data_IF_384806034778
#
_entry.id   IF_384806034778
#
_cell.length_a   1.000
_cell.length_b   1.000
_cell.length_c   1.000
_cell.angle_alpha   90.00
_cell.angle_beta   90.00
_cell.angle_gamma   90.00
#
_symmetry.space_group_name_H-M   'P 1'
#
loop_
_entity.id
_entity.type
_entity.pdbx_description
1 polymer ?
2 non-polymer ?
3 non-polymer ?
4 water ?
#
# COMPACT_ATOMS: atom_id res chain seq x y z
N UNK A 21 10.98 -5.50 13.96
CA UNK A 21 10.83 -5.06 12.55
C UNK A 21 10.85 -3.54 12.49
N UNK A 22 11.71 -2.99 11.63
CA UNK A 22 11.91 -1.56 11.59
C UNK A 22 11.79 -1.06 10.17
N UNK A 23 11.58 0.23 10.04
CA UNK A 23 11.48 0.90 8.77
C UNK A 23 12.68 1.77 8.55
N UNK A 24 13.32 1.59 7.41
CA UNK A 24 14.42 2.42 6.96
C UNK A 24 14.03 3.19 5.70
N UNK A 25 14.72 4.30 5.44
CA UNK A 25 14.57 5.02 4.20
C UNK A 25 15.00 4.10 3.06
N UNK A 26 14.11 3.97 2.11
CA UNK A 26 14.36 3.11 0.98
C UNK A 26 15.56 3.54 0.11
N UNK A 27 15.87 4.81 0.11
CA UNK A 27 16.91 5.38 -0.77
C UNK A 27 18.29 5.28 -0.14
N UNK A 28 18.39 5.34 1.16
CA UNK A 28 19.72 5.31 1.78
C UNK A 28 19.91 4.42 2.98
N UNK A 29 18.83 3.88 3.54
CA UNK A 29 18.93 3.03 4.68
C UNK A 29 18.84 3.66 6.04
N UNK A 30 18.69 4.98 6.12
CA UNK A 30 18.55 5.68 7.39
C UNK A 30 17.41 5.04 8.22
N UNK A 31 17.67 4.85 9.48
CA UNK A 31 16.65 4.25 10.35
C UNK A 31 15.59 5.33 10.67
N UNK A 32 14.32 4.95 10.46
CA UNK A 32 13.23 5.93 10.57
C UNK A 32 12.20 5.60 11.61
N UNK A 33 11.66 4.39 11.59
CA UNK A 33 10.60 4.08 12.54
C UNK A 33 10.52 2.58 12.76
N UNK A 34 9.49 2.13 13.47
CA UNK A 34 9.34 0.71 13.82
C UNK A 34 7.90 0.34 13.62
N UNK A 35 7.67 -0.92 13.32
CA UNK A 35 6.30 -1.40 13.25
C UNK A 35 5.52 -1.22 14.58
N UNK A 36 6.21 -1.38 15.70
CA UNK A 36 5.64 -1.14 17.04
C UNK A 36 5.08 0.25 17.21
N UNK A 37 5.56 1.21 16.38
CA UNK A 37 5.18 2.60 16.52
C UNK A 37 4.03 3.05 15.61
N UNK A 38 3.45 2.13 14.86
CA UNK A 38 2.29 2.45 14.06
C UNK A 38 1.16 2.99 14.97
N UNK A 39 0.38 3.91 14.45
CA UNK A 39 -0.71 4.58 15.16
C UNK A 39 -2.01 4.51 14.35
N UNK A 40 -3.06 3.87 14.88
CA UNK A 40 -4.33 3.88 14.12
C UNK A 40 -5.14 5.18 14.21
N UNK A 41 -4.72 6.22 13.50
CA UNK A 41 -5.44 7.51 13.45
C UNK A 41 -6.77 7.31 12.73
N UNK A 42 -7.85 7.76 13.36
CA UNK A 42 -9.21 7.54 12.85
C UNK A 42 -9.59 6.08 12.60
N UNK A 43 -8.99 5.15 13.35
CA UNK A 43 -9.27 3.72 13.20
C UNK A 43 -8.33 2.90 12.32
N UNK A 44 -7.45 3.53 11.56
CA UNK A 44 -6.60 2.78 10.64
C UNK A 44 -5.23 3.46 10.56
N UNK A 45 -4.15 2.69 10.57
CA UNK A 45 -2.84 3.30 10.40
C UNK A 45 -2.62 3.77 8.94
N UNK A 46 -3.34 3.18 7.97
CA UNK A 46 -3.23 3.53 6.54
C UNK A 46 -4.31 4.49 6.05
N UNK A 47 -3.88 5.56 5.37
CA UNK A 47 -4.76 6.57 4.78
C UNK A 47 -4.29 6.87 3.36
N UNK A 48 -5.17 6.71 2.35
CA UNK A 48 -4.81 7.00 0.98
C UNK A 48 -5.36 8.37 0.60
N UNK A 49 -4.48 9.27 0.21
CA UNK A 49 -4.81 10.68 0.11
C UNK A 49 -4.15 11.30 -1.11
N UNK A 50 -4.66 12.45 -1.53
CA UNK A 50 -4.07 13.18 -2.62
C UNK A 50 -3.82 14.63 -2.18
N UNK A 51 -2.73 15.20 -2.67
CA UNK A 51 -2.42 16.61 -2.44
C UNK A 51 -2.97 17.49 -3.60
N UNK A 52 -2.82 18.83 -3.51
CA UNK A 52 -3.38 19.67 -4.58
C UNK A 52 -2.71 19.52 -5.96
N UNK A 53 -1.50 18.97 -5.97
CA UNK A 53 -0.80 18.63 -7.20
C UNK A 53 -1.21 17.28 -7.77
N UNK A 54 -2.20 16.64 -7.17
CA UNK A 54 -2.77 15.41 -7.65
C UNK A 54 -1.94 14.16 -7.33
N UNK A 55 -0.93 14.30 -6.48
CA UNK A 55 -0.09 13.16 -6.11
C UNK A 55 -0.85 12.34 -5.08
N UNK A 56 -0.90 11.03 -5.31
CA UNK A 56 -1.49 10.08 -4.42
C UNK A 56 -0.42 9.58 -3.46
N UNK A 57 -0.77 9.48 -2.18
CA UNK A 57 0.16 8.92 -1.20
C UNK A 57 -0.62 7.92 -0.39
N UNK A 58 0.04 6.79 -0.12
CA UNK A 58 -0.42 5.83 0.85
C UNK A 58 0.37 6.11 2.12
N UNK A 59 -0.30 6.71 3.10
CA UNK A 59 0.33 7.30 4.26
C UNK A 59 0.07 6.31 5.40
N UNK A 60 1.14 5.99 6.14
CA UNK A 60 1.02 5.23 7.39
C UNK A 60 1.31 6.17 8.53
N UNK A 61 0.43 6.16 9.52
CA UNK A 61 0.58 7.01 10.68
C UNK A 61 1.43 6.28 11.73
N UNK A 62 2.38 7.02 12.29
CA UNK A 62 3.26 6.53 13.33
C UNK A 62 3.21 7.51 14.51
N UNK A 63 3.30 6.97 15.72
CA UNK A 63 3.36 7.82 16.89
C UNK A 63 4.73 8.50 16.99
N UNK A 64 5.75 7.84 16.47
CA UNK A 64 7.13 8.26 16.65
C UNK A 64 7.93 7.95 15.40
N UNK A 65 8.96 8.73 15.17
CA UNK A 65 9.93 8.44 14.10
C UNK A 65 11.18 9.17 14.46
N UNK A 66 12.27 8.80 13.81
CA UNK A 66 13.57 9.42 14.05
C UNK A 66 14.27 9.52 12.72
N UNK A 67 15.41 10.19 12.70
CA UNK A 67 16.23 10.21 11.48
C UNK A 67 15.70 11.12 10.37
N UNK A 68 14.66 11.90 10.66
CA UNK A 68 14.08 12.80 9.72
C UNK A 68 14.67 14.18 9.93
N UNK A 69 14.38 15.06 8.98
CA UNK A 69 14.60 16.48 9.09
C UNK A 69 13.29 17.20 8.75
N UNK A 70 12.74 17.90 9.72
CA UNK A 70 11.47 18.59 9.51
C UNK A 70 11.76 19.99 9.01
N UNK A 71 11.16 20.37 7.90
CA UNK A 71 11.55 21.60 7.21
C UNK A 71 10.41 22.60 7.22
N UNK A 72 10.75 23.85 7.52
CA UNK A 72 9.80 24.94 7.41
C UNK A 72 8.91 25.05 8.60
N UNK A 73 7.90 25.89 8.49
CA UNK A 73 6.99 26.12 9.60
C UNK A 73 5.71 25.34 9.32
N UNK A 74 4.97 24.98 10.37
CA UNK A 74 3.73 24.22 10.15
C UNK A 74 2.68 24.96 9.36
N UNK A 75 1.90 24.21 8.59
CA UNK A 75 0.81 24.75 7.81
C UNK A 75 -0.44 23.91 7.97
N UNK A 76 -1.61 24.53 8.07
CA UNK A 76 -2.89 23.80 8.11
C UNK A 76 -3.46 23.61 6.70
N UNK A 77 -2.85 24.22 5.70
CA UNK A 77 -3.41 24.25 4.33
C UNK A 77 -3.54 22.84 3.76
N UNK A 78 -4.74 22.47 3.36
CA UNK A 78 -5.06 21.17 2.80
C UNK A 78 -4.70 19.98 3.70
N UNK A 79 -4.67 20.16 5.01
CA UNK A 79 -4.32 19.08 5.90
C UNK A 79 -5.31 17.94 5.77
N UNK A 80 -4.78 16.74 5.65
CA UNK A 80 -5.58 15.54 5.53
C UNK A 80 -6.10 15.09 6.89
N UNK A 81 -5.63 15.68 7.99
CA UNK A 81 -6.03 15.24 9.31
C UNK A 81 -6.58 16.44 10.06
N UNK A 82 -7.86 16.35 10.38
CA UNK A 82 -8.61 17.44 10.99
C UNK A 82 -7.95 17.89 12.27
N UNK A 83 -7.68 19.18 12.39
CA UNK A 83 -7.05 19.73 13.61
C UNK A 83 -5.54 19.79 13.59
N UNK A 84 -4.87 19.22 12.57
CA UNK A 84 -3.40 19.19 12.54
C UNK A 84 -2.80 20.01 11.45
N UNK A 85 -1.69 20.64 11.79
CA UNK A 85 -0.86 21.39 10.88
C UNK A 85 0.30 20.47 10.55
N UNK A 86 0.82 20.59 9.34
CA UNK A 86 1.90 19.70 8.91
C UNK A 86 3.14 20.44 8.58
N UNK A 87 4.25 19.71 8.73
CA UNK A 87 5.55 20.15 8.26
C UNK A 87 6.09 19.00 7.43
N UNK A 88 6.76 19.34 6.34
CA UNK A 88 7.39 18.32 5.49
C UNK A 88 8.52 17.62 6.27
N UNK A 89 8.55 16.30 6.16
CA UNK A 89 9.59 15.51 6.79
C UNK A 89 10.43 14.86 5.70
N UNK A 90 11.72 15.20 5.69
CA UNK A 90 12.68 14.60 4.80
C UNK A 90 13.49 13.58 5.56
N UNK A 91 14.01 12.62 4.82
CA UNK A 91 15.07 11.77 5.38
C UNK A 91 16.21 12.69 5.74
N UNK A 92 16.63 12.61 7.00
CA UNK A 92 17.73 13.46 7.47
C UNK A 92 19.05 13.15 6.82
N UNK A 93 19.18 11.97 6.28
CA UNK A 93 20.41 11.54 5.66
C UNK A 93 20.45 11.95 4.18
N UNK A 94 19.45 11.53 3.39
CA UNK A 94 19.51 11.71 1.92
C UNK A 94 18.60 12.80 1.36
N UNK A 95 17.69 13.33 2.18
CA UNK A 95 16.81 14.39 1.74
C UNK A 95 15.55 13.91 1.01
N UNK A 96 15.35 12.60 0.86
CA UNK A 96 14.13 12.06 0.25
C UNK A 96 12.92 12.52 1.05
N UNK A 97 11.86 12.90 0.37
CA UNK A 97 10.65 13.26 1.05
C UNK A 97 9.95 12.01 1.59
N UNK A 98 9.95 11.82 2.90
CA UNK A 98 9.36 10.63 3.49
C UNK A 98 7.94 10.80 4.04
N UNK A 99 7.51 12.03 4.24
CA UNK A 99 6.17 12.27 4.71
C UNK A 99 6.07 13.60 5.42
N UNK A 100 5.34 13.61 6.51
CA UNK A 100 5.02 14.83 7.22
C UNK A 100 5.01 14.57 8.72
N UNK A 101 5.33 15.62 9.48
CA UNK A 101 5.07 15.63 10.92
C UNK A 101 3.80 16.49 11.13
N UNK A 102 2.90 15.97 11.93
CA UNK A 102 1.64 16.67 12.23
C UNK A 102 1.70 17.16 13.64
N UNK A 103 1.24 18.38 13.87
CA UNK A 103 1.23 18.96 15.23
C UNK A 103 0.05 19.91 15.37
N UNK A 104 -0.19 20.38 16.59
CA UNK A 104 -1.20 21.40 16.82
C UNK A 104 -2.59 20.88 17.06
N UNK A 105 -2.74 19.57 17.08
CA UNK A 105 -4.02 18.97 17.27
C UNK A 105 -4.23 18.43 18.65
N UNK A 106 -5.06 17.40 18.74
CA UNK A 106 -5.41 16.79 20.01
C UNK A 106 -5.60 15.31 19.93
N UNK A 107 -5.15 14.64 20.96
CA UNK A 107 -5.27 13.21 21.09
C UNK A 107 -4.88 12.40 19.85
N UNK A 108 -3.60 12.42 19.45
CA UNK A 108 -2.47 13.04 20.13
C UNK A 108 -2.21 14.44 19.60
N UNK A 109 -1.43 15.22 20.30
CA UNK A 109 -1.05 16.55 19.81
C UNK A 109 -0.26 16.48 18.48
N UNK A 110 0.60 15.48 18.37
CA UNK A 110 1.52 15.30 17.28
C UNK A 110 1.61 13.83 16.85
N UNK A 111 1.98 13.60 15.58
CA UNK A 111 2.29 12.25 15.06
C UNK A 111 2.97 12.40 13.70
N UNK A 112 3.42 11.30 13.10
CA UNK A 112 4.06 11.35 11.79
C UNK A 112 3.20 10.60 10.79
N UNK A 113 3.05 11.15 9.58
CA UNK A 113 2.42 10.44 8.49
C UNK A 113 3.49 10.16 7.45
N UNK A 114 3.87 8.89 7.31
CA UNK A 114 4.98 8.54 6.43
C UNK A 114 4.46 7.83 5.17
N UNK A 115 5.13 8.09 4.07
CA UNK A 115 4.76 7.52 2.78
C UNK A 115 5.30 6.08 2.70
N UNK A 116 4.38 5.12 2.72
CA UNK A 116 4.75 3.71 2.87
C UNK A 116 5.79 3.23 1.83
N UNK A 117 5.60 3.59 0.60
CA UNK A 117 6.47 3.06 -0.45
C UNK A 117 7.83 3.77 -0.50
N UNK A 118 8.08 4.77 0.37
CA UNK A 118 9.41 5.34 0.54
C UNK A 118 10.21 4.74 1.66
N UNK A 119 9.65 3.72 2.31
CA UNK A 119 10.29 3.00 3.40
C UNK A 119 10.60 1.60 2.99
N UNK A 120 11.56 0.98 3.65
CA UNK A 120 11.86 -0.43 3.52
C UNK A 120 11.76 -1.08 4.90
N UNK A 121 11.09 -2.22 4.97
CA UNK A 121 10.91 -2.91 6.24
C UNK A 121 11.91 -4.03 6.35
N UNK A 122 12.46 -4.21 7.53
CA UNK A 122 13.42 -5.28 7.75
C UNK A 122 13.76 -5.51 9.21
N UNK A 123 14.71 -6.43 9.47
CA UNK A 123 14.97 -6.82 10.84
C UNK A 123 15.61 -5.70 11.67
N UNK A 124 15.25 -5.66 12.94
CA UNK A 124 15.92 -4.82 13.92
C UNK A 124 17.28 -5.44 14.20
N UNK B 20 -4.42 -10.71 -20.37
CA UNK B 20 -3.41 -11.58 -19.66
C UNK B 20 -2.00 -11.01 -19.83
N UNK B 21 -1.43 -10.46 -18.76
CA UNK B 21 -0.01 -10.25 -18.79
C UNK B 21 0.72 -11.29 -17.96
N UNK B 22 1.95 -11.49 -18.35
CA UNK B 22 2.84 -12.43 -17.69
C UNK B 22 4.14 -11.75 -17.34
N UNK B 23 4.83 -12.34 -16.40
CA UNK B 23 6.14 -11.86 -15.97
C UNK B 23 7.16 -12.86 -16.41
N UNK B 24 8.16 -12.38 -17.13
CA UNK B 24 9.27 -13.19 -17.58
C UNK B 24 10.53 -12.77 -16.85
N UNK B 25 11.48 -13.70 -16.79
CA UNK B 25 12.82 -13.37 -16.31
C UNK B 25 13.39 -12.31 -17.26
N UNK B 26 13.82 -11.22 -16.67
CA UNK B 26 14.35 -10.10 -17.44
C UNK B 26 15.63 -10.46 -18.19
N UNK B 27 16.39 -11.40 -17.66
CA UNK B 27 17.68 -11.79 -18.22
C UNK B 27 17.57 -12.75 -19.39
N UNK B 28 16.61 -13.66 -19.35
CA UNK B 28 16.52 -14.68 -20.39
C UNK B 28 15.17 -14.89 -21.05
N UNK B 29 14.11 -14.31 -20.49
CA UNK B 29 12.81 -14.36 -21.12
C UNK B 29 11.94 -15.52 -20.69
N UNK B 30 12.42 -16.39 -19.80
CA UNK B 30 11.62 -17.52 -19.40
C UNK B 30 10.36 -17.00 -18.69
N UNK B 31 9.19 -17.56 -18.99
CA UNK B 31 7.98 -17.24 -18.27
C UNK B 31 8.07 -17.74 -16.82
N UNK B 32 7.76 -16.82 -15.90
CA UNK B 32 7.86 -17.11 -14.47
C UNK B 32 6.52 -17.06 -13.76
N UNK B 33 5.76 -16.00 -13.96
CA UNK B 33 4.49 -15.88 -13.27
C UNK B 33 3.52 -15.05 -14.08
N UNK B 34 2.43 -14.79 -13.53
CA UNK B 34 1.23 -14.24 -14.19
C UNK B 34 0.69 -13.10 -13.39
N UNK B 35 0.26 -11.95 -13.92
CA UNK B 35 -0.42 -10.93 -13.16
C UNK B 35 -1.63 -11.47 -12.39
N UNK B 36 -2.35 -12.43 -12.98
CA UNK B 36 -3.48 -13.09 -12.31
C UNK B 36 -3.11 -13.73 -10.97
N UNK B 37 -1.81 -14.02 -10.79
CA UNK B 37 -1.34 -14.70 -9.59
C UNK B 37 -0.78 -13.77 -8.52
N UNK B 38 -0.89 -12.47 -8.71
CA UNK B 38 -0.45 -11.54 -7.70
C UNK B 38 -1.25 -11.79 -6.42
N UNK B 39 -0.56 -11.65 -5.29
CA UNK B 39 -1.10 -12.02 -4.00
C UNK B 39 -0.91 -10.89 -3.01
N UNK B 40 -2.02 -10.31 -2.51
CA UNK B 40 -1.83 -9.19 -1.57
C UNK B 40 -1.53 -9.63 -0.14
N UNK B 41 -0.30 -10.05 0.12
CA UNK B 41 0.13 -10.45 1.48
C UNK B 41 0.15 -9.20 2.36
N UNK B 42 -0.49 -9.29 3.53
CA UNK B 42 -0.64 -8.15 4.42
C UNK B 42 -1.30 -6.91 3.82
N UNK B 43 -2.16 -7.08 2.81
CA UNK B 43 -2.83 -5.97 2.15
C UNK B 43 -2.24 -5.44 0.86
N UNK B 44 -1.01 -5.83 0.50
CA UNK B 44 -0.37 -5.26 -0.68
C UNK B 44 0.48 -6.33 -1.34
N UNK B 45 0.43 -6.41 -2.66
CA UNK B 45 1.33 -7.36 -3.34
C UNK B 45 2.78 -6.88 -3.31
N UNK B 46 3.03 -5.56 -3.15
CA UNK B 46 4.39 -4.99 -3.12
C UNK B 46 4.88 -4.76 -1.68
N UNK B 47 6.10 -5.26 -1.42
CA UNK B 47 6.77 -5.12 -0.14
C UNK B 47 8.19 -4.67 -0.42
N UNK B 48 8.57 -3.51 0.08
CA UNK B 48 9.97 -3.08 0.00
C UNK B 48 10.62 -3.44 1.32
N UNK B 49 11.69 -4.23 1.24
CA UNK B 49 12.25 -4.89 2.41
C UNK B 49 13.77 -4.83 2.35
N UNK B 50 14.41 -5.05 3.47
CA UNK B 50 15.87 -5.20 3.50
C UNK B 50 16.25 -6.43 4.30
N UNK B 51 17.35 -7.04 3.91
CA UNK B 51 17.87 -8.21 4.60
C UNK B 51 18.96 -7.81 5.62
N UNK B 52 19.52 -8.77 6.39
CA UNK B 52 20.53 -8.38 7.40
C UNK B 52 21.85 -7.84 6.84
N UNK B 53 22.11 -8.10 5.56
CA UNK B 53 23.24 -7.54 4.83
C UNK B 53 22.97 -6.14 4.30
N UNK B 54 21.79 -5.62 4.58
CA UNK B 54 21.43 -4.25 4.19
C UNK B 54 21.04 -4.12 2.74
N UNK B 55 20.82 -5.22 2.04
CA UNK B 55 20.37 -5.20 0.65
C UNK B 55 18.87 -4.91 0.64
N UNK B 56 18.45 -3.96 -0.17
CA UNK B 56 17.05 -3.57 -0.25
C UNK B 56 16.44 -4.22 -1.49
N UNK B 57 15.25 -4.77 -1.37
CA UNK B 57 14.57 -5.40 -2.49
C UNK B 57 13.12 -4.94 -2.56
N UNK B 58 12.63 -4.71 -3.76
CA UNK B 58 11.21 -4.45 -3.97
C UNK B 58 10.57 -5.75 -4.48
N UNK B 59 9.81 -6.38 -3.62
CA UNK B 59 9.29 -7.74 -3.79
C UNK B 59 7.81 -7.63 -4.16
N UNK B 60 7.40 -8.37 -5.17
CA UNK B 60 5.97 -8.56 -5.51
C UNK B 60 5.61 -10.01 -5.16
N UNK B 61 4.51 -10.18 -4.45
CA UNK B 61 4.08 -11.50 -4.00
C UNK B 61 3.17 -12.13 -5.03
N UNK B 62 3.45 -13.40 -5.33
CA UNK B 62 2.64 -14.18 -6.26
C UNK B 62 2.28 -15.49 -5.64
N UNK B 63 1.09 -16.01 -5.93
CA UNK B 63 0.67 -17.30 -5.37
C UNK B 63 1.50 -18.45 -5.91
N UNK B 64 1.81 -18.41 -7.21
CA UNK B 64 2.48 -19.46 -7.93
C UNK B 64 3.51 -18.88 -8.84
N UNK B 65 4.40 -19.74 -9.27
CA UNK B 65 5.38 -19.42 -10.28
C UNK B 65 5.80 -20.70 -10.95
N UNK B 66 6.48 -20.57 -12.07
CA UNK B 66 7.12 -21.71 -12.69
C UNK B 66 8.45 -21.29 -13.24
N UNK B 67 9.24 -22.28 -13.61
CA UNK B 67 10.52 -22.06 -14.23
C UNK B 67 11.60 -21.58 -13.30
N UNK B 68 11.37 -21.59 -11.99
CA UNK B 68 12.39 -21.24 -11.01
C UNK B 68 13.10 -22.49 -10.53
N UNK B 69 14.20 -22.28 -9.83
CA UNK B 69 14.92 -23.35 -9.11
C UNK B 69 15.18 -22.87 -7.69
N UNK B 70 14.64 -23.57 -6.72
CA UNK B 70 14.79 -23.24 -5.33
C UNK B 70 16.03 -23.90 -4.79
N UNK B 71 16.86 -23.11 -4.13
CA UNK B 71 18.20 -23.54 -3.70
C UNK B 71 18.24 -23.57 -2.17
N UNK B 72 18.82 -24.64 -1.66
CA UNK B 72 19.12 -24.74 -0.24
C UNK B 72 17.92 -25.23 0.53
N UNK B 73 18.07 -25.25 1.85
CA UNK B 73 16.98 -25.68 2.70
C UNK B 73 16.24 -24.45 3.21
N UNK B 74 14.95 -24.60 3.55
CA UNK B 74 14.21 -23.43 4.05
C UNK B 74 14.76 -22.88 5.35
N UNK B 75 14.65 -21.56 5.50
CA UNK B 75 15.12 -20.89 6.69
C UNK B 75 14.03 -19.97 7.23
N UNK B 76 13.88 -19.97 8.55
CA UNK B 76 12.98 -19.01 9.20
C UNK B 76 13.65 -17.67 9.52
N UNK B 77 14.97 -17.66 9.42
CA UNK B 77 15.78 -16.54 9.97
C UNK B 77 15.47 -15.29 9.19
N UNK B 78 15.06 -14.25 9.92
CA UNK B 78 14.76 -12.93 9.35
C UNK B 78 13.72 -12.95 8.24
N UNK B 79 12.78 -13.88 8.32
CA UNK B 79 11.73 -13.93 7.32
C UNK B 79 10.93 -12.66 7.29
N UNK B 80 10.71 -12.13 6.09
CA UNK B 80 9.91 -10.93 5.92
C UNK B 80 8.43 -11.19 6.10
N UNK B 81 8.02 -12.46 6.13
CA UNK B 81 6.61 -12.82 6.28
C UNK B 81 6.48 -13.76 7.48
N UNK B 82 5.86 -13.27 8.53
CA UNK B 82 5.78 -13.99 9.80
C UNK B 82 5.08 -15.34 9.58
N UNK B 83 5.70 -16.40 10.08
CA UNK B 83 5.15 -17.74 9.99
C UNK B 83 5.62 -18.53 8.77
N UNK B 84 6.41 -17.88 7.88
CA UNK B 84 6.94 -18.56 6.71
C UNK B 84 8.45 -18.70 6.79
N UNK B 85 8.93 -19.83 6.27
CA UNK B 85 10.32 -20.09 6.01
C UNK B 85 10.56 -19.79 4.52
N UNK B 86 11.77 -19.36 4.19
CA UNK B 86 12.09 -19.00 2.82
C UNK B 86 13.19 -19.82 2.24
N UNK B 87 13.15 -19.93 0.92
CA UNK B 87 14.22 -20.53 0.14
C UNK B 87 14.51 -19.58 -1.02
N UNK B 88 15.77 -19.40 -1.36
CA UNK B 88 16.16 -18.58 -2.50
C UNK B 88 15.64 -19.18 -3.82
N UNK B 89 15.13 -18.35 -4.69
CA UNK B 89 14.59 -18.79 -5.99
C UNK B 89 15.43 -18.17 -7.10
N UNK B 90 16.07 -19.02 -7.90
CA UNK B 90 16.77 -18.61 -9.11
C UNK B 90 15.91 -18.90 -10.31
N UNK B 91 16.08 -18.13 -11.37
CA UNK B 91 15.58 -18.56 -12.67
C UNK B 91 16.19 -19.91 -12.97
N UNK B 92 15.35 -20.89 -13.23
CA UNK B 92 15.81 -22.24 -13.50
C UNK B 92 16.60 -22.37 -14.80
N UNK B 93 16.35 -21.45 -15.70
CA UNK B 93 16.97 -21.43 -16.98
C UNK B 93 18.32 -20.69 -16.97
N UNK B 94 18.38 -19.47 -16.49
CA UNK B 94 19.63 -18.67 -16.54
C UNK B 94 20.35 -18.42 -15.20
N UNK B 95 19.73 -18.79 -14.09
CA UNK B 95 20.34 -18.61 -12.78
C UNK B 95 20.22 -17.23 -12.14
N UNK B 96 19.54 -16.28 -12.78
CA UNK B 96 19.28 -14.97 -12.17
C UNK B 96 18.56 -15.12 -10.83
N UNK B 97 18.97 -14.40 -9.81
CA UNK B 97 18.26 -14.41 -8.55
C UNK B 97 16.95 -13.64 -8.69
N UNK B 98 15.83 -14.36 -8.73
CA UNK B 98 14.55 -13.74 -8.96
C UNK B 98 13.72 -13.50 -7.70
N UNK B 99 14.04 -14.13 -6.59
CA UNK B 99 13.34 -13.90 -5.34
C UNK B 99 13.44 -15.06 -4.39
N UNK B 100 12.32 -15.36 -3.77
CA UNK B 100 12.24 -16.38 -2.72
C UNK B 100 10.93 -17.12 -2.80
N UNK B 101 10.92 -18.39 -2.36
CA UNK B 101 9.70 -19.13 -2.10
C UNK B 101 9.50 -19.21 -0.61
N UNK B 102 8.26 -19.01 -0.18
CA UNK B 102 7.87 -19.04 1.21
C UNK B 102 7.00 -20.25 1.44
N UNK B 103 7.23 -20.92 2.55
CA UNK B 103 6.39 -22.09 2.90
C UNK B 103 6.18 -22.16 4.42
N UNK B 104 5.28 -23.04 4.82
CA UNK B 104 5.09 -23.42 6.20
C UNK B 104 4.08 -22.58 6.93
N UNK B 105 3.37 -21.73 6.21
CA UNK B 105 2.34 -20.87 6.80
C UNK B 105 0.95 -21.47 6.68
N UNK B 106 -0.05 -20.60 6.78
CA UNK B 106 -1.43 -20.90 6.45
C UNK B 106 -2.03 -19.71 5.71
N UNK B 107 -2.91 -19.99 4.77
CA UNK B 107 -3.67 -18.94 4.08
C UNK B 107 -2.75 -17.86 3.46
N UNK B 108 -1.88 -18.23 2.52
CA UNK B 108 -1.72 -19.58 1.97
C UNK B 108 -0.58 -20.32 2.66
N UNK B 109 -0.45 -21.61 2.39
CA UNK B 109 0.67 -22.37 2.92
C UNK B 109 1.99 -21.94 2.28
N UNK B 110 1.97 -21.68 0.97
CA UNK B 110 3.15 -21.28 0.23
C UNK B 110 2.86 -20.12 -0.73
N UNK B 111 3.89 -19.37 -1.09
CA UNK B 111 3.79 -18.32 -2.12
C UNK B 111 5.22 -17.86 -2.48
N UNK B 112 5.33 -17.01 -3.49
CA UNK B 112 6.62 -16.50 -3.92
C UNK B 112 6.68 -15.00 -3.66
N UNK B 113 7.86 -14.53 -3.31
CA UNK B 113 8.14 -13.11 -3.31
C UNK B 113 9.19 -12.89 -4.37
N UNK B 114 8.82 -12.24 -5.46
CA UNK B 114 9.72 -12.09 -6.59
C UNK B 114 10.18 -10.64 -6.71
N UNK B 115 11.41 -10.47 -7.15
CA UNK B 115 12.03 -9.15 -7.26
C UNK B 115 11.55 -8.47 -8.53
N UNK B 116 10.72 -7.46 -8.36
CA UNK B 116 10.04 -6.81 -9.49
C UNK B 116 11.00 -6.32 -10.57
N UNK B 117 12.13 -5.72 -10.18
CA UNK B 117 13.10 -5.18 -11.13
C UNK B 117 13.79 -6.24 -11.99
N UNK B 118 13.73 -7.50 -11.57
CA UNK B 118 14.33 -8.62 -12.31
C UNK B 118 13.37 -9.39 -13.17
N UNK B 119 12.13 -8.92 -13.26
CA UNK B 119 11.10 -9.45 -14.12
C UNK B 119 10.78 -8.43 -15.18
N UNK B 120 10.26 -8.91 -16.29
CA UNK B 120 9.73 -8.07 -17.34
C UNK B 120 8.29 -8.47 -17.56
N UNK B 121 7.38 -7.49 -17.50
CA UNK B 121 5.97 -7.74 -17.76
C UNK B 121 5.65 -7.55 -19.24
N UNK B 122 4.80 -8.42 -19.77
CA UNK B 122 4.34 -8.27 -21.14
C UNK B 122 3.21 -9.22 -21.48
N UNK B 123 2.73 -9.16 -22.74
CA UNK B 123 1.68 -10.07 -23.16
C UNK B 123 2.10 -11.52 -23.21
N UNK B 124 1.11 -12.39 -23.04
CA UNK B 124 1.29 -13.83 -23.26
C UNK B 124 1.07 -14.16 -24.73
N UNK C 19 -8.41 19.36 2.67
CA UNK C 19 -7.57 18.20 2.22
C UNK C 19 -8.36 16.97 1.77
N UNK C 20 -9.64 16.89 2.12
CA UNK C 20 -10.43 15.67 1.89
C UNK C 20 -11.90 15.99 1.64
N UNK C 21 -12.16 16.78 0.60
CA UNK C 21 -13.53 17.07 0.14
C UNK C 21 -13.92 16.39 -1.19
N UNK C 22 -12.94 15.85 -1.93
CA UNK C 22 -13.20 15.15 -3.20
C UNK C 22 -12.83 13.67 -3.04
N UNK C 23 -13.71 12.80 -3.51
CA UNK C 23 -13.49 11.37 -3.45
C UNK C 23 -13.10 10.85 -4.83
N UNK C 24 -11.97 10.14 -4.87
CA UNK C 24 -11.41 9.55 -6.08
C UNK C 24 -11.23 8.05 -5.95
N UNK C 25 -11.18 7.38 -7.08
CA UNK C 25 -10.77 5.99 -7.12
C UNK C 25 -9.36 5.84 -6.54
N UNK C 26 -9.24 4.91 -5.59
CA UNK C 26 -7.95 4.62 -4.96
C UNK C 26 -6.86 4.14 -5.93
N UNK C 27 -7.26 3.34 -6.91
CA UNK C 27 -6.32 2.65 -7.77
C UNK C 27 -5.83 3.58 -8.86
N UNK C 28 -6.70 4.43 -9.42
CA UNK C 28 -6.29 5.27 -10.56
C UNK C 28 -6.53 6.77 -10.44
N UNK C 29 -7.25 7.21 -9.42
CA UNK C 29 -7.48 8.62 -9.18
C UNK C 29 -8.70 9.25 -9.85
N UNK C 30 -9.47 8.45 -10.60
CA UNK C 30 -10.70 8.94 -11.26
C UNK C 30 -11.55 9.70 -10.24
N UNK C 31 -12.01 10.88 -10.64
CA UNK C 31 -12.94 11.68 -9.82
C UNK C 31 -14.30 10.99 -9.74
N UNK C 32 -14.80 10.84 -8.53
CA UNK C 32 -16.03 10.09 -8.30
C UNK C 32 -17.12 10.93 -7.66
N UNK C 33 -16.84 11.54 -6.49
CA UNK C 33 -17.86 12.42 -5.88
C UNK C 33 -17.22 13.46 -4.95
N UNK C 34 -18.04 14.21 -4.20
CA UNK C 34 -17.53 15.20 -3.25
C UNK C 34 -18.32 15.18 -1.96
N UNK C 35 -17.73 15.74 -0.89
CA UNK C 35 -18.43 15.79 0.41
C UNK C 35 -19.78 16.49 0.30
N UNK C 36 -19.84 17.57 -0.50
CA UNK C 36 -21.11 18.27 -0.79
C UNK C 36 -22.26 17.38 -1.28
N UNK C 37 -21.95 16.24 -1.90
CA UNK C 37 -22.96 15.28 -2.38
C UNK C 37 -23.19 14.10 -1.47
N UNK C 38 -22.56 14.07 -0.30
CA UNK C 38 -22.92 13.08 0.72
C UNK C 38 -24.41 13.21 1.07
N UNK C 39 -25.01 12.08 1.43
CA UNK C 39 -26.46 11.96 1.50
C UNK C 39 -26.89 11.30 2.82
N UNK C 40 -27.48 12.12 3.71
CA UNK C 40 -28.04 11.65 4.97
C UNK C 40 -29.14 10.63 4.68
N UNK C 41 -28.76 9.37 4.62
CA UNK C 41 -29.71 8.29 4.45
C UNK C 41 -29.67 7.40 5.68
N UNK C 42 -29.20 7.97 6.81
CA UNK C 42 -29.12 7.29 8.08
C UNK C 42 -30.02 7.93 9.14
N UNK C 46 -23.00 8.17 6.45
CA UNK C 46 -22.06 7.06 6.61
C UNK C 46 -22.74 5.98 7.43
N UNK C 47 -22.25 5.03 6.82
CA UNK C 47 -22.95 3.84 7.29
C UNK C 47 -22.02 2.68 7.58
N UNK C 48 -22.28 2.04 8.72
CA UNK C 48 -21.62 0.79 9.08
C UNK C 48 -22.47 -0.37 8.58
N UNK C 49 -21.90 -1.19 7.69
CA UNK C 49 -22.59 -2.35 7.12
C UNK C 49 -21.66 -3.56 7.18
N UNK C 50 -22.19 -4.75 7.02
CA UNK C 50 -21.31 -5.89 7.03
C UNK C 50 -21.53 -6.69 5.77
N UNK C 51 -20.48 -7.36 5.33
CA UNK C 51 -20.55 -8.17 4.15
C UNK C 51 -20.97 -9.56 4.54
N UNK C 52 -21.08 -10.43 3.55
CA UNK C 52 -21.51 -11.82 3.68
C UNK C 52 -20.80 -12.53 4.81
N UNK C 53 -19.52 -12.32 4.98
CA UNK C 53 -18.81 -12.98 6.09
C UNK C 53 -19.17 -12.48 7.50
N UNK C 54 -19.81 -11.31 7.60
CA UNK C 54 -20.13 -10.70 8.90
C UNK C 54 -19.08 -9.75 9.45
N UNK C 55 -18.06 -9.44 8.64
CA UNK C 55 -17.07 -8.41 8.97
C UNK C 55 -17.53 -7.04 8.46
N UNK C 56 -17.39 -6.03 9.32
CA UNK C 56 -17.90 -4.69 9.08
C UNK C 56 -17.03 -3.92 8.07
N UNK C 57 -17.67 -3.05 7.28
CA UNK C 57 -16.96 -2.07 6.44
C UNK C 57 -17.82 -0.82 6.24
N UNK C 58 -17.15 0.30 5.95
CA UNK C 58 -17.81 1.59 5.84
C UNK C 58 -18.21 1.92 4.40
N UNK C 59 -19.39 2.50 4.25
CA UNK C 59 -19.97 2.85 2.97
C UNK C 59 -20.49 4.28 3.08
N UNK C 60 -19.96 5.14 2.22
CA UNK C 60 -20.50 6.47 2.02
C UNK C 60 -21.71 6.38 1.09
N UNK C 61 -22.75 7.16 1.41
CA UNK C 61 -23.88 7.32 0.53
C UNK C 61 -23.82 8.69 -0.13
N UNK C 62 -23.86 8.69 -1.46
CA UNK C 62 -23.86 9.91 -2.25
C UNK C 62 -25.15 10.01 -3.07
N UNK C 63 -25.68 11.22 -3.17
CA UNK C 63 -26.84 11.52 -4.01
C UNK C 63 -26.38 11.64 -5.48
N UNK C 64 -25.11 12.00 -5.67
CA UNK C 64 -24.57 12.18 -7.00
C UNK C 64 -23.15 11.65 -7.07
N UNK C 65 -22.80 11.13 -8.24
CA UNK C 65 -21.45 10.66 -8.52
C UNK C 65 -21.25 10.70 -10.01
N UNK C 66 -19.97 10.59 -10.38
CA UNK C 66 -19.55 10.54 -11.76
C UNK C 66 -18.40 9.57 -11.89
N UNK C 67 -18.05 9.28 -13.14
CA UNK C 67 -16.82 8.53 -13.41
C UNK C 67 -16.92 7.03 -13.18
N UNK C 68 -18.12 6.56 -12.84
CA UNK C 68 -18.38 5.14 -12.60
C UNK C 68 -18.91 4.51 -13.89
N UNK C 69 -18.93 3.20 -13.93
CA UNK C 69 -19.64 2.47 -14.96
C UNK C 69 -20.56 1.50 -14.22
N UNK C 70 -21.87 1.68 -14.38
CA UNK C 70 -22.84 0.79 -13.72
C UNK C 70 -23.15 -0.43 -14.62
N UNK C 71 -23.09 -1.60 -14.00
CA UNK C 71 -23.13 -2.90 -14.68
C UNK C 71 -24.29 -3.71 -14.08
N UNK C 72 -25.14 -4.27 -14.93
CA UNK C 72 -26.31 -5.07 -14.50
C UNK C 72 -25.99 -6.31 -13.69
N UNK C 86 -30.52 -2.85 -7.22
CA UNK C 86 -29.15 -2.33 -7.20
C UNK C 86 -28.31 -2.78 -8.38
N UNK C 87 -27.27 -2.00 -8.68
CA UNK C 87 -26.35 -2.31 -9.75
C UNK C 87 -24.91 -2.18 -9.21
N UNK C 88 -23.95 -2.84 -9.87
CA UNK C 88 -22.56 -2.79 -9.47
C UNK C 88 -21.93 -1.53 -10.09
N UNK C 89 -21.20 -0.77 -9.27
CA UNK C 89 -20.51 0.44 -9.70
C UNK C 89 -19.01 0.20 -9.80
N UNK C 90 -18.51 0.12 -11.03
CA UNK C 90 -17.07 0.04 -11.30
C UNK C 90 -16.51 1.43 -11.58
N UNK C 91 -15.24 1.63 -11.25
CA UNK C 91 -14.55 2.79 -11.77
C UNK C 91 -14.53 2.73 -13.31
N UNK C 92 -14.93 3.84 -13.94
CA UNK C 92 -14.97 3.92 -15.39
C UNK C 92 -13.63 4.00 -16.03
N UNK C 93 -12.62 4.38 -15.27
CA UNK C 93 -11.31 4.53 -15.81
C UNK C 93 -10.49 3.25 -15.75
N UNK C 94 -10.49 2.59 -14.58
CA UNK C 94 -9.63 1.40 -14.39
C UNK C 94 -10.42 0.12 -14.14
N UNK C 95 -11.74 0.19 -13.94
CA UNK C 95 -12.51 -1.01 -13.62
C UNK C 95 -12.56 -1.52 -12.18
N UNK C 96 -11.92 -0.82 -11.23
CA UNK C 96 -12.01 -1.21 -9.81
C UNK C 96 -13.47 -1.17 -9.31
N UNK C 97 -13.88 -2.21 -8.57
CA UNK C 97 -15.21 -2.23 -7.95
C UNK C 97 -15.25 -1.23 -6.80
N UNK C 98 -16.00 -0.15 -6.98
CA UNK C 98 -16.07 0.90 -5.97
C UNK C 98 -17.32 0.90 -5.11
N UNK C 99 -18.33 0.11 -5.49
CA UNK C 99 -19.56 0.02 -4.70
C UNK C 99 -20.78 -0.33 -5.53
N UNK C 100 -21.89 0.37 -5.26
CA UNK C 100 -23.18 0.06 -5.89
C UNK C 100 -24.02 1.33 -6.09
N UNK C 101 -24.95 1.24 -7.04
CA UNK C 101 -25.96 2.26 -7.25
C UNK C 101 -27.32 1.62 -6.93
N UNK C 102 -28.16 2.36 -6.24
CA UNK C 102 -29.49 1.91 -5.90
C UNK C 102 -30.49 2.77 -6.64
N UNK C 103 -31.57 2.16 -7.13
CA UNK C 103 -32.65 2.91 -7.80
C UNK C 103 -34.05 2.45 -7.39
N UNK C 110 -32.97 7.27 -5.71
CA UNK C 110 -31.73 6.67 -6.20
C UNK C 110 -30.54 7.24 -5.44
N UNK C 111 -29.52 6.40 -5.20
CA UNK C 111 -28.27 6.87 -4.56
C UNK C 111 -27.08 5.93 -4.80
N UNK C 112 -25.87 6.43 -4.56
CA UNK C 112 -24.66 5.61 -4.68
C UNK C 112 -24.11 5.25 -3.31
N UNK C 113 -23.87 3.96 -3.09
CA UNK C 113 -23.21 3.46 -1.88
C UNK C 113 -21.82 2.99 -2.23
N UNK C 114 -20.82 3.83 -1.94
CA UNK C 114 -19.43 3.55 -2.33
C UNK C 114 -18.59 3.14 -1.13
N UNK C 115 -17.63 2.27 -1.39
CA UNK C 115 -16.81 1.60 -0.38
C UNK C 115 -15.64 2.53 -0.01
N UNK C 116 -15.54 2.86 1.29
CA UNK C 116 -14.47 3.76 1.78
C UNK C 116 -13.09 3.17 1.44
N UNK C 117 -12.93 1.88 1.71
CA UNK C 117 -11.77 1.04 1.29
C UNK C 117 -11.23 1.26 -0.14
N UNK C 118 -12.11 1.64 -1.07
CA UNK C 118 -11.77 1.74 -2.49
C UNK C 118 -11.64 3.17 -3.02
N UNK C 119 -11.74 4.15 -2.12
CA UNK C 119 -11.66 5.56 -2.47
C UNK C 119 -10.48 6.21 -1.79
N UNK C 120 -10.11 7.38 -2.29
CA UNK C 120 -9.11 8.21 -1.66
C UNK C 120 -9.62 9.64 -1.64
N UNK C 121 -9.16 10.40 -0.65
CA UNK C 121 -9.62 11.76 -0.39
C UNK C 121 -8.59 12.80 -0.80
N UNK C 122 -9.06 13.83 -1.48
CA UNK C 122 -8.26 14.98 -1.83
C UNK C 122 -9.02 16.29 -1.72
N UNK C 123 -8.29 17.42 -1.80
CA UNK C 123 -8.93 18.73 -1.77
C UNK C 123 -9.74 18.99 -3.04
N UNK C 124 -10.58 20.02 -2.99
CA UNK C 124 -11.39 20.45 -4.13
C UNK C 124 -10.50 20.88 -5.28
#
# INVERSE_FOLDING_TARGET
>A
AMPLDAGGQNSTQMVLAPGASIFRCRQCGQTISRRDWLLPMGGDHEHVVFNPAGMIFRVWCFSLAQGLRLIGAPSGEFSWFKGYDWTIALCGQCGSHLGWHYEGGSQPQTFFGLIKDRLAEGPAD
>B
AMPLDAGGQNSTQMVLAPGASIFRCRQCGQTISRRDWLLPMGGDHEHVVFNPAGMIFRVWCFSLAQGLRLIGAPSGEFSWFKGYDWTIALCGQCGSHLGWHYEGGSQPQTFFGLIKDRLAEGPAD
>C
AMPLDAGGQNSTQMVLAPGASIFRCRQCGQTISRRDWLLPMGGDHEHVVFNPAGMIFRVWCFSLAQGLRLIGAPSGEFSWFKGYDWTIALCGQCGSHLGWHYEGGSQPQTFFGLIKDRLAEGPAD
#
